data_IF_573365676049
#
_entry.id   IF_573365676049
#
_cell.length_a   1.000
_cell.length_b   1.000
_cell.length_c   1.000
_cell.angle_alpha   90.00
_cell.angle_beta   90.00
_cell.angle_gamma   90.00
#
_symmetry.space_group_name_H-M   'P 1'
#
loop_
_entity.id
_entity.type
_entity.pdbx_description
1 polymer ?
#
# COMPACT_ATOMS: atom_id res chain seq x y z
N UNK A 1 -23.69 6.98 2.75
CA UNK A 1 -22.84 5.60 3.28
C UNK A 1 -22.65 4.69 2.02
N UNK A 2 -21.08 5.03 1.69
CA UNK A 2 -20.44 4.11 0.65
C UNK A 2 -20.13 2.83 1.10
N UNK A 3 -20.45 1.85 -0.09
CA UNK A 3 -20.32 0.41 0.56
C UNK A 3 -19.61 0.09 -0.55
N UNK A 4 -18.34 -0.09 -0.83
CA UNK A 4 -17.33 -0.62 -1.48
C UNK A 4 -16.89 -2.26 -1.27
N UNK A 5 -17.29 -3.21 -2.16
CA UNK A 5 -17.35 -4.76 -1.56
C UNK A 5 -16.05 -5.18 -2.05
N UNK A 6 -15.32 -5.54 -1.77
CA UNK A 6 -13.91 -6.15 -2.35
C UNK A 6 -14.05 -7.60 -2.06
N UNK A 7 -13.08 -8.66 -3.04
CA UNK A 7 -13.10 -10.01 -2.82
C UNK A 7 -11.94 -9.96 -3.51
N UNK A 8 -10.98 -10.80 -2.23
CA UNK A 8 -9.62 -10.84 -2.56
C UNK A 8 -9.64 -12.13 -3.10
N UNK A 9 -8.92 -12.26 -4.68
CA UNK A 9 -9.27 -13.94 -5.41
C UNK A 9 -8.12 -14.80 -5.03
N UNK A 10 -6.78 -14.06 -4.51
CA UNK A 10 -5.51 -14.66 -4.66
C UNK A 10 -4.37 -13.78 -3.97
N UNK A 11 -3.72 -14.74 -2.56
CA UNK A 11 -2.16 -14.12 -2.61
C UNK A 11 -1.29 -14.72 -2.57
N UNK A 12 -0.29 -14.42 -3.05
CA UNK A 12 1.47 -15.36 -3.11
C UNK A 12 2.28 -14.88 -2.02
N UNK A 13 2.55 -15.01 -1.41
CA UNK A 13 3.72 -14.38 -0.75
C UNK A 13 4.98 -15.07 -0.81
N UNK A 14 6.31 -14.57 -0.93
CA UNK A 14 7.30 -15.27 -1.20
C UNK A 14 8.56 -14.77 -0.66
N UNK A 15 8.93 -15.46 0.50
CA UNK A 15 9.97 -14.86 1.16
C UNK A 15 11.11 -15.19 0.72
N UNK A 16 12.46 -14.96 0.90
CA UNK A 16 13.94 -15.23 0.93
C UNK A 16 14.82 -14.59 1.84
N UNK A 17 15.95 -15.27 2.22
CA UNK A 17 16.67 -14.77 3.33
C UNK A 17 17.93 -15.95 3.31
N UNK A 18 18.59 -15.26 1.95
CA UNK A 18 20.10 -15.39 2.03
C UNK A 18 20.46 -15.48 3.52
N UNK A 19 21.93 -16.70 3.41
CA UNK A 19 22.37 -16.89 4.79
C UNK A 19 23.54 -15.61 5.37
N UNK A 20 23.27 -14.45 4.63
CA UNK A 20 23.98 -13.23 4.85
C UNK A 20 22.82 -12.03 5.65
N UNK A 21 22.56 -11.77 6.30
CA UNK A 21 21.02 -10.84 7.23
C UNK A 21 20.51 -9.83 6.33
N UNK A 22 20.16 -10.23 4.87
CA UNK A 22 18.71 -9.54 4.22
C UNK A 22 17.67 -10.19 3.71
N UNK A 23 17.21 -9.98 4.42
CA UNK A 23 15.38 -10.54 4.19
C UNK A 23 14.80 -9.51 2.20
N UNK A 24 14.82 -10.66 2.29
CA UNK A 24 13.54 -9.88 0.61
C UNK A 24 12.08 -10.89 0.98
N UNK A 25 11.26 -10.23 0.74
CA UNK A 25 9.93 -9.68 0.88
C UNK A 25 9.05 -9.95 -0.48
N UNK A 26 8.19 -10.50 -1.30
CA UNK A 26 7.30 -10.00 -2.29
C UNK A 26 6.17 -10.89 -1.66
N UNK A 27 5.39 -9.86 -1.65
CA UNK A 27 3.41 -10.28 -1.89
C UNK A 27 3.27 -9.82 -3.10
N UNK A 28 2.38 -10.89 -3.60
CA UNK A 28 1.43 -10.45 -5.20
C UNK A 28 0.00 -10.39 -4.23
N UNK A 29 -0.96 -9.43 -4.54
CA UNK A 29 -2.59 -10.07 -4.51
C UNK A 29 -3.08 -9.32 -5.21
N UNK A 30 -3.97 -10.12 -5.95
CA UNK A 30 -4.85 -10.17 -7.34
C UNK A 30 -6.59 -9.89 -6.32
N UNK A 31 -7.04 -9.15 -6.98
CA UNK A 31 -8.84 -8.84 -6.26
C UNK A 31 -9.77 -8.29 -7.61
N UNK A 32 -10.97 -8.83 -7.06
CA UNK A 32 -12.07 -8.45 -7.53
C UNK A 32 -12.92 -7.03 -6.83
N UNK A 33 -13.00 -5.95 -7.22
CA UNK A 33 -13.94 -4.79 -7.00
C UNK A 33 -14.79 -4.87 -7.04
N UNK A 34 -16.07 -4.25 -6.32
CA UNK A 34 -17.79 -3.97 -6.55
C UNK A 34 -18.03 -2.74 -6.11
N UNK A 35 -17.66 -2.02 -7.02
CA UNK A 35 -18.72 -0.33 -6.48
C UNK A 35 -19.54 0.60 -6.96
N UNK A 36 -20.68 0.28 -6.16
CA UNK A 36 -22.23 0.68 -6.01
C UNK A 36 -22.30 2.38 -6.77
N UNK A 37 -21.39 3.28 -6.40
CA UNK A 37 -21.24 4.69 -6.41
C UNK A 37 -19.61 4.98 -6.88
N UNK A 38 -19.84 5.19 -8.25
CA UNK A 38 -18.90 6.06 -8.55
C UNK A 38 -19.12 6.93 -9.49
N UNK A 39 -20.41 7.44 -8.73
CA UNK A 39 -21.23 8.93 -9.84
C UNK A 39 -20.12 10.22 -8.57
N UNK A 40 -19.43 11.29 -9.68
CA UNK A 40 -19.51 12.40 -9.00
C UNK A 40 -20.84 13.00 -8.74
N UNK A 41 -21.16 13.70 -7.53
CA UNK A 41 -22.20 14.52 -7.12
C UNK A 41 -22.79 15.06 -8.41
N UNK A 42 -22.09 15.95 -9.39
CA UNK A 42 -22.75 16.72 -10.57
C UNK A 42 -22.86 15.83 -11.92
N UNK A 43 -22.82 14.88 -12.05
CA UNK A 43 -23.49 13.99 -13.36
C UNK A 43 -24.35 12.97 -13.04
N UNK A 44 -25.77 13.76 -13.20
CA UNK A 44 -27.07 13.32 -12.69
C UNK A 44 -27.65 11.66 -12.65
N UNK A 45 -28.32 11.67 -11.76
CA UNK A 45 -29.55 10.97 -11.17
C UNK A 45 -30.25 9.72 -12.14
N UNK A 46 -29.48 9.32 -13.33
CA UNK A 46 -30.16 8.56 -14.20
C UNK A 46 -29.04 7.48 -14.52
N UNK A 47 -27.74 7.38 -13.82
CA UNK A 47 -27.02 6.00 -13.81
C UNK A 47 -26.57 5.32 -12.54
N UNK A 48 -27.15 4.34 -12.19
CA UNK A 48 -26.79 3.38 -11.26
C UNK A 48 -26.26 2.36 -11.59
N UNK A 49 -25.64 2.78 -12.32
CA UNK A 49 -24.57 1.54 -13.22
C UNK A 49 -23.30 1.33 -12.19
N UNK A 50 -23.44 0.78 -11.13
CA UNK A 50 -22.29 -0.29 -10.15
C UNK A 50 -21.17 -0.77 -11.46
N UNK A 51 -19.63 -0.40 -11.32
CA UNK A 51 -18.85 -0.92 -11.62
C UNK A 51 -17.92 -1.91 -11.26
N UNK A 52 -17.65 -3.13 -11.88
CA UNK A 52 -16.82 -4.26 -11.51
C UNK A 52 -15.41 -3.41 -12.00
N UNK A 53 -14.33 -3.77 -10.53
CA UNK A 53 -12.62 -3.17 -10.89
C UNK A 53 -11.77 -4.75 -10.77
N UNK A 54 -10.78 -4.48 -11.17
CA UNK A 54 -10.12 -5.52 -10.97
C UNK A 54 -8.68 -4.82 -10.19
N UNK A 55 -8.24 -5.70 -8.86
CA UNK A 55 -7.35 -4.66 -8.23
C UNK A 55 -5.83 -5.96 -8.77
N UNK A 56 -4.34 -5.31 -8.77
CA UNK A 56 -3.18 -6.01 -8.48
C UNK A 56 -2.57 -5.19 -7.54
N UNK A 57 -1.89 -5.66 -6.57
CA UNK A 57 -1.43 -5.00 -5.66
C UNK A 57 -0.07 -5.75 -5.84
N UNK A 58 1.26 -5.26 -5.88
CA UNK A 58 2.69 -6.36 -5.54
C UNK A 58 3.22 -5.44 -4.80
N UNK A 59 3.66 -6.00 -3.28
CA UNK A 59 4.97 -5.35 -2.47
C UNK A 59 6.37 -5.98 -2.52
N UNK A 60 6.97 -4.91 -2.22
CA UNK A 60 8.54 -5.26 -2.22
C UNK A 60 9.02 -5.16 -0.85
N UNK A 61 9.35 -5.71 0.19
CA UNK A 61 10.18 -5.29 1.07
C UNK A 61 11.47 -6.01 1.55
N UNK A 62 12.78 -5.41 1.61
CA UNK A 62 14.01 -5.67 1.72
C UNK A 62 14.77 -5.42 3.04
N UNK A 63 15.30 -5.62 3.96
CA UNK A 63 15.67 -5.82 5.46
C UNK A 63 16.74 -5.95 5.31
N UNK A 64 17.35 -4.91 4.91
CA UNK A 64 19.04 -5.30 5.06
C UNK A 64 20.01 -5.00 6.09
N UNK A 65 19.05 -4.86 7.12
CA UNK A 65 19.56 -4.81 8.61
C UNK A 65 19.03 -5.30 9.40
N UNK A 66 18.83 -6.20 9.74
CA UNK A 66 18.18 -6.91 10.99
C UNK A 66 18.99 -7.10 12.53
N UNK A 67 18.96 -6.71 13.23
CA UNK A 67 19.77 -6.92 14.60
C UNK A 67 18.75 -6.69 16.24
N UNK A 68 19.37 -6.95 17.27
CA UNK A 68 18.90 -7.24 18.05
C UNK A 68 18.52 -5.92 18.84
N UNK A 69 19.10 -4.40 18.25
CA UNK A 69 19.04 -2.72 18.59
C UNK A 69 18.41 -2.51 17.26
N UNK A 70 18.57 -2.48 16.31
CA UNK A 70 18.35 -1.96 15.22
C UNK A 70 18.33 -2.47 14.06
N UNK A 71 16.82 -1.69 13.07
CA UNK A 71 16.67 -2.36 12.27
C UNK A 71 16.54 -1.25 11.00
N UNK A 72 16.70 -1.44 9.78
CA UNK A 72 16.65 -1.08 8.77
C UNK A 72 15.94 -1.96 7.44
N UNK A 73 14.81 -1.13 7.04
CA UNK A 73 13.71 -1.96 5.88
C UNK A 73 13.60 -0.58 4.78
N UNK A 74 13.27 -1.36 3.58
CA UNK A 74 12.72 -0.46 2.43
C UNK A 74 11.65 -1.32 1.67
N UNK A 75 10.94 -0.64 1.38
CA UNK A 75 9.20 -1.03 0.86
C UNK A 75 9.17 -0.16 -0.45
N UNK A 76 8.26 -1.06 -1.55
CA UNK A 76 8.42 -0.72 -2.36
C UNK A 76 6.62 -1.24 -3.01
N UNK A 77 5.76 -0.36 -2.85
CA UNK A 77 4.21 -0.46 -3.40
C UNK A 77 4.01 -0.32 -4.87
N UNK A 78 3.57 -1.37 -5.59
CA UNK A 78 2.71 -1.08 -6.80
C UNK A 78 1.02 -1.33 -6.59
N UNK A 79 0.60 -0.69 -6.62
CA UNK A 79 -0.94 -0.52 -6.77
C UNK A 79 -1.85 -0.38 -7.89
N UNK A 80 -2.54 -1.12 -9.02
CA UNK A 80 -3.29 -1.02 -9.50
C UNK A 80 -4.97 -1.15 -9.16
N UNK A 81 -5.34 -0.19 -9.52
CA UNK A 81 -7.20 -0.80 -9.61
C UNK A 81 -7.90 -0.29 -11.37
N UNK A 82 -8.28 -1.40 -12.04
CA UNK A 82 -8.69 -0.93 -13.36
C UNK A 82 -10.08 -0.93 -13.32
N UNK A 83 -10.98 -0.41 -14.14
CA UNK A 83 -12.30 -0.26 -13.78
C UNK A 83 -12.86 -0.82 -14.79
N UNK A 84 -13.82 -1.61 -15.51
CA UNK A 84 -13.96 -1.73 -16.77
C UNK A 84 -15.07 -0.90 -17.28
N UNK A 85 -15.36 -0.31 -17.10
CA UNK A 85 -16.94 0.75 -17.86
C UNK A 85 -16.55 2.09 -17.00
N UNK A 86 -15.68 2.53 -16.46
CA UNK A 86 -15.16 3.98 -16.39
C UNK A 86 -13.60 3.60 -16.35
N UNK A 87 -12.64 3.87 -16.96
CA UNK A 87 -11.14 4.06 -17.21
C UNK A 87 -10.59 5.41 -16.65
N UNK A 88 -11.19 6.71 -16.38
CA UNK A 88 -11.12 7.64 -16.13
C UNK A 88 -10.97 7.49 -14.53
N UNK A 89 -11.47 6.30 -13.73
CA UNK A 89 -10.81 6.28 -12.45
C UNK A 89 -9.90 5.64 -12.20
N UNK A 90 -9.60 4.80 -13.08
CA UNK A 90 -7.77 3.99 -12.84
C UNK A 90 -7.40 4.29 -12.22
N UNK A 91 -6.91 3.51 -10.76
CA UNK A 91 -6.17 4.41 -9.96
C UNK A 91 -4.57 3.72 -9.91
N UNK A 92 -3.45 4.51 -9.91
CA UNK A 92 -2.10 3.92 -9.97
C UNK A 92 -1.37 4.45 -9.24
N UNK A 93 -0.85 3.83 -8.42
CA UNK A 93 0.08 4.28 -7.12
C UNK A 93 1.13 3.35 -7.28
N UNK A 94 2.56 4.39 -6.63
CA UNK A 94 4.13 3.65 -6.29
C UNK A 94 4.23 4.64 -5.03
N UNK A 95 4.56 3.81 -4.35
CA UNK A 95 5.05 3.90 -2.88
C UNK A 95 6.05 3.49 -2.62
N UNK A 96 7.35 4.38 -2.23
CA UNK A 96 8.63 4.01 -1.89
C UNK A 96 8.50 4.36 -0.21
N UNK A 97 8.96 3.33 0.63
CA UNK A 97 9.12 3.98 2.06
C UNK A 97 10.54 3.44 2.50
N UNK A 98 10.91 4.39 3.89
CA UNK A 98 12.22 3.66 4.19
C UNK A 98 11.52 3.63 6.16
N UNK A 99 11.98 2.60 6.81
CA UNK A 99 12.05 2.42 8.04
C UNK A 99 13.07 2.42 8.70
N UNK A 100 12.98 3.03 10.11
CA UNK A 100 14.18 2.91 10.98
C UNK A 100 13.47 2.50 12.20
N UNK A 101 13.78 1.62 13.00
CA UNK A 101 13.36 1.42 14.23
C UNK A 101 14.99 0.79 14.76
N UNK A 102 14.71 1.37 16.51
CA UNK A 102 16.24 1.40 17.20
C UNK A 102 15.59 0.98 18.54
N UNK A 103 16.37 0.24 19.27
CA UNK A 103 15.94 0.05 20.93
C UNK A 103 16.71 0.82 21.42
N UNK A 104 16.06 1.33 22.51
CA UNK A 104 16.84 2.60 23.76
C UNK A 104 16.32 1.91 24.96
N UNK A 105 17.30 1.00 26.05
CA UNK A 105 16.41 0.43 26.92
C UNK A 105 15.25 -0.68 27.01
N UNK A 106 14.50 0.01 27.54
CA UNK A 106 12.91 -0.81 27.35
C UNK A 106 12.14 -0.19 26.44
N UNK A 107 12.24 0.83 25.62
CA UNK A 107 11.75 1.73 24.67
C UNK A 107 11.90 1.05 23.27
N UNK A 108 11.22 1.19 22.20
CA UNK A 108 10.95 1.35 21.03
C UNK A 108 10.81 2.07 20.28
N UNK A 109 11.59 2.68 19.02
CA UNK A 109 11.31 4.17 18.86
C UNK A 109 11.69 3.72 17.27
N UNK A 110 10.83 4.10 16.36
CA UNK A 110 10.77 3.84 15.13
C UNK A 110 10.06 5.08 14.51
N UNK A 111 10.89 4.94 12.88
CA UNK A 111 10.63 5.99 12.24
C UNK A 111 10.59 6.04 11.18
N UNK A 112 9.25 6.24 10.24
CA UNK A 112 9.43 5.55 8.60
C UNK A 112 8.44 6.89 8.13
N UNK A 113 9.40 7.09 6.54
CA UNK A 113 9.26 8.02 5.93
C UNK A 113 8.25 7.82 4.63
N UNK A 114 7.57 7.81 3.42
CA UNK A 114 6.47 7.04 2.82
C UNK A 114 6.74 8.05 1.76
N UNK A 115 7.31 8.22 0.33
CA UNK A 115 6.63 8.94 -0.66
C UNK A 115 5.63 8.12 -1.61
N UNK A 116 4.58 8.49 -1.72
CA UNK A 116 3.52 8.29 -2.46
C UNK A 116 3.31 8.82 -4.15
N UNK A 117 3.49 8.67 -5.44
CA UNK A 117 2.94 8.97 -6.43
C UNK A 117 1.65 8.17 -7.14
N UNK A 118 0.46 9.33 -7.23
CA UNK A 118 -0.73 8.81 -7.32
C UNK A 118 -1.16 9.39 -8.82
N UNK A 119 -1.45 8.54 -9.63
CA UNK A 119 -2.22 8.47 -11.38
C UNK A 119 -3.76 8.25 -10.74
N UNK A 120 -4.74 8.72 -12.05
CA UNK A 120 -5.78 8.99 -12.02
C UNK A 120 -6.07 8.89 -13.34
N UNK A 121 -6.95 7.79 -14.02
CA UNK A 121 -7.13 7.82 -15.22
C UNK A 121 -6.02 7.24 -16.13
N UNK A 122 -4.77 7.44 -15.64
CA UNK A 122 -3.66 7.70 -16.18
C UNK A 122 -2.69 8.88 -16.14
N UNK A 123 -3.36 9.77 -15.61
CA UNK A 123 -2.59 10.85 -15.32
C UNK A 123 -2.38 11.44 -13.77
N UNK A 124 -1.10 12.24 -13.77
CA UNK A 124 -0.95 12.29 -12.45
C UNK A 124 -1.81 12.99 -11.60
N UNK A 125 -2.14 12.66 -10.41
CA UNK A 125 -3.04 13.48 -9.87
C UNK A 125 -2.25 13.97 -8.72
N UNK A 126 -1.54 13.14 -7.96
CA UNK A 126 -0.84 13.92 -6.75
C UNK A 126 0.71 13.24 -6.05
N UNK A 127 1.51 13.82 -5.69
CA UNK A 127 2.56 13.35 -4.82
C UNK A 127 2.25 13.87 -3.05
N UNK A 128 2.76 12.45 -2.62
CA UNK A 128 2.71 13.03 -0.94
C UNK A 128 3.43 12.28 -0.65
N UNK A 129 4.00 12.74 0.53
CA UNK A 129 5.03 12.73 2.04
C UNK A 129 4.89 12.14 3.19
N UNK A 130 4.76 11.22 3.83
CA UNK A 130 4.78 11.33 4.94
C UNK A 130 5.44 10.59 5.86
N UNK A 131 5.75 11.01 7.00
CA UNK A 131 6.44 11.01 8.04
C UNK A 131 5.74 10.35 9.46
N UNK A 132 6.57 9.53 9.75
CA UNK A 132 5.33 8.72 10.97
C UNK A 132 6.02 8.45 12.14
N UNK A 133 6.70 8.72 12.77
CA UNK A 133 7.13 8.67 14.12
C UNK A 133 6.14 8.08 15.15
N UNK A 134 7.09 6.74 15.86
CA UNK A 134 6.39 5.96 16.98
C UNK A 134 7.18 5.89 18.17
N UNK A 135 6.72 5.62 19.16
CA UNK A 135 7.46 4.97 19.81
C UNK A 135 6.51 4.16 20.75
N UNK A 136 7.00 2.59 21.38
CA UNK A 136 6.34 1.82 22.07
C UNK A 136 7.27 1.33 22.84
N UNK A 137 6.73 0.85 24.48
CA UNK A 137 7.64 0.05 25.46
C UNK A 137 6.28 0.14 26.66
N UNK A 138 6.72 -0.53 27.79
CA UNK A 138 6.04 0.04 29.04
C UNK A 138 6.16 1.19 29.44
N UNK A 139 4.94 1.90 29.74
CA UNK A 139 4.45 2.68 30.84
C UNK A 139 4.64 1.97 32.16
N UNK A 140 5.78 1.83 32.86
CA UNK A 140 5.98 1.69 34.46
C UNK A 140 4.64 2.15 35.52
#
# INVERSE_FOLDING_TARGET
MRRISSLFIGTMVVTSSPAMAQEVSLEIEVGALYDSHLTFEEADAEQQQGDVGARLRADVKVVPVDTKSFELDFRYTFDQTLYADFDEFDIQSHRLGAGVQTRIGGARLSLDYDFRHIRLGGDALYDEHSLTPSIAGFVA
#
